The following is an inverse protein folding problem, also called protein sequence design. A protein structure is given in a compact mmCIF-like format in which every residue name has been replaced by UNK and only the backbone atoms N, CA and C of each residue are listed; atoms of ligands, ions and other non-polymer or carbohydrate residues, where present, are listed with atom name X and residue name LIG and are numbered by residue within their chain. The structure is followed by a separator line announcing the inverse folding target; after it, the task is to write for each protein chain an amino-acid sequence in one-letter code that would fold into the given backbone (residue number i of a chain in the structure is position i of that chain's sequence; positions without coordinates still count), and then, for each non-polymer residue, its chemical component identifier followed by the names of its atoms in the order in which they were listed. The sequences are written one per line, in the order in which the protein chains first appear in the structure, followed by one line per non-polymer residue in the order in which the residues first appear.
data_IF_191396746337
#
_entry.id   IF_191396746337
#
_cell.length_a   1.000
_cell.length_b   1.000
_cell.length_c   1.000
_cell.angle_alpha   90.00
_cell.angle_beta   90.00
_cell.angle_gamma   90.00
#
_symmetry.space_group_name_H-M   'P 1'
#
loop_
_entity.id
_entity.type
_entity.pdbx_description
1 polymer ?
#
# COMPACT_ATOMS: atom_id res chain seq x y z
N UNK A 1 23.70 4.91 -48.40
CA UNK A 1 23.06 5.50 -48.79
C UNK A 1 22.49 5.67 -50.29
N UNK A 2 21.25 5.44 -50.20
CA UNK A 2 20.68 4.97 -51.37
C UNK A 2 19.12 5.25 -51.83
N UNK A 3 19.37 6.35 -53.17
CA UNK A 3 18.17 7.36 -53.09
C UNK A 3 16.35 6.63 -53.72
N UNK A 4 15.40 7.07 -52.98
CA UNK A 4 13.97 6.81 -53.22
C UNK A 4 13.09 6.98 -54.59
N UNK A 5 12.87 6.09 -54.77
CA UNK A 5 11.91 5.75 -56.52
C UNK A 5 10.17 6.26 -56.09
N UNK A 6 9.92 7.40 -56.40
CA UNK A 6 9.00 7.56 -56.46
C UNK A 6 7.92 6.88 -57.63
N UNK A 7 7.09 6.33 -57.46
CA UNK A 7 6.29 5.92 -58.75
C UNK A 7 4.89 6.73 -58.76
N UNK A 8 4.88 7.12 -60.04
CA UNK A 8 4.17 7.76 -60.57
C UNK A 8 2.84 7.13 -60.96
N UNK A 9 1.49 7.00 -60.68
CA UNK A 9 0.33 6.52 -61.23
C UNK A 9 0.16 7.10 -62.10
N UNK A 10 -1.10 7.58 -63.32
CA UNK A 10 -1.33 7.63 -64.21
C UNK A 10 -2.86 8.08 -64.01
N UNK A 11 -2.93 9.10 -64.31
CA UNK A 11 -4.48 9.86 -64.56
C UNK A 11 -5.29 9.10 -65.07
N UNK A 12 -6.57 8.53 -64.75
CA UNK A 12 -7.90 8.17 -65.23
C UNK A 12 -9.15 9.12 -64.95
N UNK A 13 -9.24 9.54 -66.57
CA UNK A 13 -10.53 10.33 -66.90
C UNK A 13 -11.95 9.92 -66.16
N UNK A 14 -12.78 10.35 -65.61
CA UNK A 14 -14.00 9.70 -65.31
C UNK A 14 -15.10 9.63 -66.30
N UNK A 15 -15.79 8.58 -66.48
CA UNK A 15 -16.28 7.80 -67.24
C UNK A 15 -18.18 8.60 -67.05
N UNK A 16 -18.86 9.05 -67.70
CA UNK A 16 -20.23 9.93 -67.48
C UNK A 16 -21.36 9.42 -67.49
N UNK A 17 -21.60 8.15 -66.92
CA UNK A 17 -22.49 7.23 -66.84
C UNK A 17 -22.73 6.58 -65.13
N UNK A 18 -22.89 7.29 -64.20
CA UNK A 18 -23.17 7.08 -63.40
C UNK A 18 -24.03 8.16 -61.84
N UNK A 19 -25.45 7.68 -62.56
CA UNK A 19 -26.19 8.35 -61.56
C UNK A 19 -26.40 7.87 -59.83
N UNK A 20 -26.40 8.54 -59.00
CA UNK A 20 -26.38 8.43 -57.84
C UNK A 20 -27.78 7.53 -57.52
N UNK A 21 -27.48 6.03 -56.78
CA UNK A 21 -28.38 5.53 -56.10
C UNK A 21 -28.76 5.82 -54.82
N UNK A 22 -30.17 6.23 -54.78
CA UNK A 22 -30.44 6.52 -53.16
C UNK A 22 -29.96 5.85 -51.96
N UNK A 23 -30.17 6.70 -51.22
CA UNK A 23 -29.56 5.94 -50.02
C UNK A 23 -30.81 4.89 -49.48
N UNK A 24 -30.39 3.71 -48.96
CA UNK A 24 -31.19 2.99 -48.50
C UNK A 24 -31.39 3.01 -47.00
N UNK A 25 -32.80 3.55 -46.82
CA UNK A 25 -32.97 4.27 -45.59
C UNK A 25 -32.79 2.47 -44.43
N UNK A 26 -31.88 2.89 -43.33
CA UNK A 26 -31.82 1.90 -42.31
C UNK A 26 -32.89 1.79 -41.84
N UNK A 27 -33.54 0.34 -41.21
CA UNK A 27 -35.08 0.27 -40.73
C UNK A 27 -34.72 0.90 -39.02
N UNK A 28 -35.46 1.87 -38.97
CA UNK A 28 -35.92 3.01 -37.05
C UNK A 28 -35.33 1.69 -36.17
N UNK A 29 -34.41 1.34 -35.49
CA UNK A 29 -34.92 0.65 -34.28
C UNK A 29 -35.62 1.23 -33.43
N UNK A 30 -36.62 0.65 -33.54
CA UNK A 30 -37.98 0.89 -32.20
C UNK A 30 -36.80 1.48 -31.07
N UNK A 31 -37.45 2.89 -30.47
CA UNK A 31 -37.36 3.40 -29.24
C UNK A 31 -36.99 1.99 -28.16
N UNK A 32 -36.26 1.77 -27.38
CA UNK A 32 -35.81 0.96 -26.61
C UNK A 32 -37.16 1.22 -25.46
N UNK A 33 -37.67 0.51 -24.91
CA UNK A 33 -38.69 0.24 -23.96
C UNK A 33 -38.06 1.09 -22.88
N UNK A 34 -38.36 2.28 -22.56
CA UNK A 34 -37.69 3.50 -21.47
C UNK A 34 -38.05 2.40 -20.02
N UNK A 35 -36.81 1.94 -19.20
CA UNK A 35 -37.21 1.30 -17.94
C UNK A 35 -38.03 2.43 -16.96
N UNK A 36 -39.44 1.66 -16.70
CA UNK A 36 -40.00 2.79 -16.25
C UNK A 36 -39.22 2.69 -14.33
N UNK A 37 -39.20 4.44 -14.29
CA UNK A 37 -38.47 4.53 -13.36
C UNK A 37 -38.60 3.83 -11.99
N UNK A 38 -37.99 2.91 -10.96
CA UNK A 38 -38.37 1.74 -10.09
C UNK A 38 -39.06 2.86 -9.19
N UNK A 39 -40.01 2.06 -8.35
CA UNK A 39 -41.17 3.06 -7.85
C UNK A 39 -39.86 3.48 -6.23
N UNK A 40 -40.02 4.63 -5.74
CA UNK A 40 -39.35 5.52 -4.95
C UNK A 40 -39.73 4.11 -3.50
N UNK A 41 -40.89 3.48 -3.39
CA UNK A 41 -41.01 2.09 -2.23
C UNK A 41 -41.22 1.29 -2.82
N UNK A 42 -40.63 0.74 -3.00
CA UNK A 42 -40.66 -0.91 -3.47
C UNK A 42 -40.21 -1.85 -2.01
N UNK A 43 -41.02 -2.01 -1.24
CA UNK A 43 -41.19 -2.97 0.11
C UNK A 43 -40.35 -3.95 -0.03
N UNK A 44 -39.24 -4.80 -0.11
CA UNK A 44 -38.38 -5.91 0.02
C UNK A 44 -39.17 -6.89 1.07
N UNK A 45 -39.48 -7.84 0.87
CA UNK A 45 -40.11 -8.89 1.54
C UNK A 45 -39.24 -9.17 2.89
N UNK A 46 -39.50 -9.10 3.96
CA UNK A 46 -39.28 -10.18 5.05
C UNK A 46 -38.39 -11.48 4.43
N UNK A 47 -38.85 -11.90 3.71
CA UNK A 47 -37.92 -13.35 3.18
C UNK A 47 -36.38 -13.46 2.43
N UNK A 48 -36.85 -12.10 1.89
CA UNK A 48 -35.41 -11.34 0.64
C UNK A 48 -34.84 -11.00 1.58
N UNK A 49 -34.85 -10.19 3.03
CA UNK A 49 -33.64 -9.60 3.43
C UNK A 49 -32.64 -10.42 4.05
N UNK A 50 -32.79 -12.03 3.92
CA UNK A 50 -32.10 -12.62 4.21
C UNK A 50 -30.54 -12.94 3.66
N UNK A 51 -31.49 -12.43 2.06
CA UNK A 51 -30.14 -12.62 0.84
C UNK A 51 -29.34 -11.37 1.14
N UNK A 52 -29.75 -10.42 1.52
CA UNK A 52 -28.94 -9.13 2.09
C UNK A 52 -27.68 -9.45 3.66
N UNK A 53 -27.75 -10.52 4.15
CA UNK A 53 -27.28 -10.79 4.90
C UNK A 53 -25.67 -11.05 4.48
N UNK A 54 -25.17 -11.53 3.50
CA UNK A 54 -24.05 -12.12 3.18
C UNK A 54 -23.36 -11.08 2.68
N UNK A 55 -23.95 -9.82 1.93
CA UNK A 55 -23.41 -8.78 1.45
C UNK A 55 -22.31 -8.53 2.23
N UNK A 56 -22.67 -8.16 3.66
CA UNK A 56 -21.26 -7.42 4.48
C UNK A 56 -20.42 -8.25 4.96
N UNK A 57 -20.29 -9.74 4.29
CA UNK A 57 -18.97 -10.51 4.05
C UNK A 57 -18.26 -10.51 3.24
N UNK A 58 -18.48 -9.81 2.04
CA UNK A 58 -18.44 -9.68 0.54
C UNK A 58 -17.65 -8.73 0.70
N UNK A 59 -18.32 -7.54 1.43
CA UNK A 59 -17.87 -6.09 1.75
C UNK A 59 -16.49 -6.51 2.53
N UNK A 60 -16.31 -7.35 3.44
CA UNK A 60 -14.99 -7.70 4.08
C UNK A 60 -14.05 -8.24 3.23
N UNK A 61 -14.35 -9.40 2.53
CA UNK A 61 -13.63 -9.42 2.11
C UNK A 61 -12.61 -8.72 0.63
N UNK A 62 -13.54 -7.91 0.09
CA UNK A 62 -12.91 -6.63 -0.35
C UNK A 62 -11.87 -5.68 0.33
N UNK A 63 -12.56 -5.48 1.75
CA UNK A 63 -11.41 -5.01 2.36
C UNK A 63 -10.03 -5.10 2.69
N UNK A 64 -9.95 -6.76 2.82
CA UNK A 64 -8.88 -7.56 2.80
C UNK A 64 -8.12 -7.66 1.53
N UNK A 65 -8.28 -7.55 0.63
CA UNK A 65 -7.89 -7.39 -1.11
C UNK A 65 -7.68 -5.74 -0.85
N UNK A 66 -8.09 -4.83 -0.48
CA UNK A 66 -7.99 -3.21 -0.59
C UNK A 66 -5.96 -3.16 0.11
N UNK A 67 -6.43 -4.04 1.50
CA UNK A 67 -5.30 -4.13 2.79
C UNK A 67 -4.09 -4.75 2.05
N UNK A 68 -3.84 -5.99 1.31
CA UNK A 68 -2.76 -6.02 0.37
C UNK A 68 -2.51 -5.53 -1.09
N UNK A 69 -3.76 -4.49 -1.14
CA UNK A 69 -3.31 -3.69 -2.22
C UNK A 69 -2.41 -2.58 -1.80
N UNK A 70 -2.94 -2.35 -0.82
CA UNK A 70 -1.41 -0.98 0.10
C UNK A 70 -0.75 -1.49 0.36
N UNK A 71 -0.16 -2.88 1.25
CA UNK A 71 1.07 -3.30 1.18
C UNK A 71 1.61 -3.35 0.46
N UNK A 72 1.01 -3.88 -1.51
CA UNK A 72 1.87 -3.88 -2.52
C UNK A 72 2.51 -2.60 -2.83
N UNK A 73 1.58 -1.91 -2.71
CA UNK A 73 1.90 0.26 -3.53
C UNK A 73 3.12 0.05 -2.35
N UNK A 74 2.43 0.16 -0.93
CA UNK A 74 3.91 0.91 -0.05
C UNK A 74 5.15 -0.18 -0.42
N UNK A 75 5.42 -1.77 -0.58
CA UNK A 75 6.72 -2.60 -1.07
C UNK A 75 7.36 -1.77 -2.37
N UNK A 76 6.46 -1.64 -3.07
CA UNK A 76 6.72 -0.91 -4.59
C UNK A 76 7.61 0.48 -4.39
N UNK A 77 6.73 1.37 -3.89
CA UNK A 77 7.49 2.85 -3.76
C UNK A 77 8.55 2.55 -2.98
N UNK A 78 8.75 1.76 -2.01
CA UNK A 78 10.19 1.59 -1.27
C UNK A 78 11.02 1.19 -2.11
N UNK A 79 11.11 0.07 -2.67
CA UNK A 79 11.27 -0.19 -4.23
C UNK A 79 12.00 0.74 -4.95
N UNK A 80 11.53 2.19 -5.48
CA UNK A 80 11.45 2.92 -6.35
C UNK A 80 12.31 4.04 -5.65
N UNK A 81 11.90 4.12 -4.60
CA UNK A 81 13.04 5.36 -3.86
C UNK A 81 14.33 4.90 -3.70
N UNK A 82 14.72 3.36 -3.51
CA UNK A 82 15.73 2.97 -3.33
C UNK A 82 16.66 2.86 -4.88
N UNK A 83 16.27 2.86 -5.71
CA UNK A 83 16.11 3.05 -6.84
C UNK A 83 16.54 4.44 -7.67
N UNK A 84 15.77 5.45 -6.89
CA UNK A 84 16.03 6.96 -7.31
C UNK A 84 15.22 7.71 -5.71
N UNK A 85 16.10 8.60 -4.98
CA UNK A 85 16.02 9.11 -3.94
C UNK A 85 15.00 9.89 -4.54
N UNK A 86 13.54 10.92 -3.94
CA UNK A 86 12.80 11.31 -4.26
C UNK A 86 11.67 11.15 -6.12
N UNK A 87 11.89 9.53 -6.40
CA UNK A 87 11.74 9.75 -7.76
C UNK A 87 9.73 10.10 -7.64
N UNK A 88 9.76 10.77 -8.77
CA UNK A 88 8.44 10.85 -9.52
C UNK A 88 7.35 9.66 -9.09
N UNK A 89 7.86 8.75 -9.18
CA UNK A 89 7.05 7.34 -9.63
C UNK A 89 6.68 6.91 -7.88
N UNK A 90 7.25 7.29 -6.97
CA UNK A 90 7.22 6.89 -5.04
C UNK A 90 6.27 7.93 -4.53
N UNK A 91 6.07 9.07 -5.50
CA UNK A 91 5.23 10.43 -5.08
C UNK A 91 3.39 9.94 -5.82
N UNK A 92 3.78 9.25 -7.44
CA UNK A 92 2.49 8.40 -8.04
C UNK A 92 1.99 7.55 -6.94
N UNK A 93 2.88 6.90 -6.59
CA UNK A 93 2.44 5.49 -5.96
C UNK A 93 1.92 6.22 -4.30
N UNK A 94 2.79 6.68 -3.46
CA UNK A 94 1.68 7.95 -2.42
C UNK A 94 0.28 8.33 -2.75
N UNK A 95 0.39 9.06 -3.74
CA UNK A 95 -0.89 9.09 -4.62
C UNK A 95 -2.23 8.26 -4.89
N UNK A 96 -1.40 7.37 -4.78
CA UNK A 96 -2.64 5.50 -5.46
C UNK A 96 -2.47 4.94 -4.23
N UNK A 97 -1.88 5.28 -3.12
CA UNK A 97 -2.37 4.42 -1.82
C UNK A 97 -3.02 5.23 -1.11
N UNK A 98 -2.93 6.45 -0.82
CA UNK A 98 -4.26 7.45 -0.34
C UNK A 98 -5.50 7.17 -0.95
N UNK A 99 -5.51 6.69 -2.38
CA UNK A 99 -6.86 6.81 -2.98
C UNK A 99 -7.01 5.00 -2.68
N UNK A 100 -6.13 4.68 -2.71
CA UNK A 100 -6.69 3.22 -1.98
C UNK A 100 -7.62 2.93 -0.78
N UNK A 101 -6.67 3.87 0.50
CA UNK A 101 -7.23 4.26 1.74
C UNK A 101 -8.37 4.61 1.71
N UNK A 102 -8.84 5.82 0.80
CA UNK A 102 -10.17 6.02 0.54
C UNK A 102 -11.05 5.09 0.02
N UNK A 103 -11.25 4.19 -0.76
CA UNK A 103 -11.77 2.91 -1.06
C UNK A 103 -12.02 2.31 -0.07
N UNK A 104 -11.09 2.02 0.64
CA UNK A 104 -10.98 0.88 1.75
C UNK A 104 -12.31 1.44 2.82
N UNK A 105 -12.08 3.09 2.98
CA UNK A 105 -12.74 3.50 4.11
C UNK A 105 -14.34 3.72 3.45
N UNK A 106 -14.39 3.67 2.18
CA UNK A 106 -15.50 3.62 1.57
C UNK A 106 -16.54 2.10 1.65
N UNK A 107 -15.75 1.28 1.47
CA UNK A 107 -16.22 -0.18 1.46
C UNK A 107 -16.77 -0.77 2.86
N UNK A 108 -15.91 0.13 3.83
CA UNK A 108 -16.14 -0.29 5.37
C UNK A 108 -17.55 0.39 5.66
N UNK A 109 -17.57 1.75 5.38
CA UNK A 109 -18.76 3.33 5.68
C UNK A 109 -19.96 2.07 4.74
N UNK A 110 -19.98 1.72 3.90
CA UNK A 110 -21.09 0.93 2.66
C UNK A 110 -21.36 -0.48 3.51
N UNK A 111 -20.36 -1.37 4.33
CA UNK A 111 -20.38 -2.25 4.77
C UNK A 111 -21.32 -2.01 6.19
N UNK A 112 -20.53 -1.31 7.16
CA UNK A 112 -21.88 -0.74 8.78
C UNK A 112 -23.17 -0.31 7.86
N UNK A 113 -23.14 0.58 7.15
CA UNK A 113 -24.17 0.88 6.56
C UNK A 113 -25.47 -0.07 6.33
N UNK A 114 -24.81 -0.90 5.83
CA UNK A 114 -25.54 -2.42 4.90
C UNK A 114 -26.18 -3.04 6.48
N UNK A 115 -25.13 -3.13 7.60
CA UNK A 115 -25.20 -4.06 8.88
C UNK A 115 -26.49 -2.95 9.41
N UNK A 116 -26.15 -2.11 9.33
CA UNK A 116 -27.26 -0.82 9.97
C UNK A 116 -28.98 -1.33 9.68
N UNK A 117 -28.66 -0.81 8.73
CA UNK A 117 -30.25 -1.09 7.70
C UNK A 117 -30.40 -2.61 7.84
N UNK A 118 -29.79 -3.60 8.17
CA UNK A 118 -30.23 -5.07 8.10
C UNK A 118 -30.74 -5.23 9.58
N UNK A 119 -30.09 -4.54 10.45
CA UNK A 119 -30.59 -4.64 11.39
C UNK A 119 -32.22 -4.00 12.20
N UNK A 120 -32.02 -2.54 11.61
CA UNK A 120 -32.98 -2.05 12.05
C UNK A 120 -34.13 -2.16 11.39
N UNK A 121 -34.22 -2.82 9.92
CA UNK A 121 -35.22 -3.78 9.44
C UNK A 121 -35.55 -5.12 10.22
N UNK A 122 -34.79 -5.14 10.57
CA UNK A 122 -34.76 -7.16 11.37
C UNK A 122 -35.31 -6.72 12.79
N UNK A 123 -35.47 -5.92 13.09
CA UNK A 123 -36.03 -5.70 14.80
C UNK A 123 -36.97 -4.69 14.53
N UNK A 124 -37.44 -4.17 13.82
CA UNK A 124 -38.77 -3.43 13.28
C UNK A 124 -40.15 -3.70 12.74
N UNK A 125 -40.31 -4.79 13.00
CA UNK A 125 -41.25 -5.32 13.06
C UNK A 125 -42.91 -5.65 14.36
N UNK A 126 -43.07 -3.99 13.93
CA UNK A 126 -43.87 -3.52 14.52
C UNK A 126 -45.09 -2.90 13.58
N UNK A 127 -46.21 -3.81 13.09
CA UNK A 127 -46.93 -3.60 11.65
C UNK A 127 -47.50 -2.27 11.71
N UNK A 128 -47.47 -1.11 12.58
CA UNK A 128 -48.30 -0.25 12.54
C UNK A 128 -47.63 1.14 12.73
N UNK A 129 -46.25 1.09 12.53
CA UNK A 129 -45.74 2.35 12.28
C UNK A 129 -45.44 3.25 10.98
N UNK A 130 -46.04 4.46 10.35
CA UNK A 130 -46.06 5.12 9.27
C UNK A 130 -44.78 5.09 8.97
N UNK A 131 -43.67 4.79 9.51
CA UNK A 131 -41.88 4.52 8.64
C UNK A 131 -42.06 3.67 7.78
N UNK A 132 -42.70 2.54 7.83
CA UNK A 132 -42.61 0.90 7.33
C UNK A 132 -42.60 1.36 5.85
N UNK A 133 -43.31 2.48 5.41
CA UNK A 133 -43.38 3.06 3.24
C UNK A 133 -42.14 4.03 3.32
N UNK A 134 -40.48 3.88 4.11
CA UNK A 134 -39.73 4.24 3.72
C UNK A 134 -38.70 3.06 3.17
N UNK A 135 -38.63 2.93 1.77
CA UNK A 135 -38.21 1.86 1.14
C UNK A 135 -36.54 1.65 1.73
N UNK A 136 -36.27 0.21 1.76
CA UNK A 136 -34.82 0.19 2.43
C UNK A 136 -33.59 0.57 1.37
N UNK A 137 -33.86 0.61 0.36
CA UNK A 137 -32.87 1.20 -0.86
C UNK A 137 -33.07 2.73 -0.73
N UNK A 138 -34.09 3.37 -0.53
CA UNK A 138 -33.69 4.99 0.20
C UNK A 138 -33.07 4.93 1.29
N UNK A 139 -33.31 4.39 2.17
CA UNK A 139 -32.42 4.84 3.45
C UNK A 139 -31.23 3.83 3.50
N UNK A 140 -30.81 2.96 2.70
CA UNK A 140 -29.71 2.59 2.19
C UNK A 140 -28.75 3.69 1.41
N UNK A 141 -29.22 4.57 0.77
CA UNK A 141 -28.47 5.10 0.06
C UNK A 141 -28.60 6.88 0.03
N UNK A 142 -29.44 7.44 1.61
CA UNK A 142 -29.83 8.12 2.23
C UNK A 142 -28.32 8.35 3.23
N UNK A 143 -28.14 7.24 3.65
CA UNK A 143 -27.03 6.87 4.92
C UNK A 143 -25.87 6.72 4.03
N UNK A 144 -25.74 6.14 3.02
CA UNK A 144 -24.21 5.91 2.43
C UNK A 144 -23.80 7.54 1.87
N UNK A 145 -24.77 8.29 1.37
CA UNK A 145 -24.43 9.52 1.00
C UNK A 145 -24.10 10.45 1.99
N UNK A 146 -25.01 10.67 3.08
CA UNK A 146 -24.83 10.96 4.69
C UNK A 146 -23.34 10.65 4.79
N UNK A 147 -23.09 9.27 4.89
CA UNK A 147 -21.46 9.09 5.11
C UNK A 147 -20.73 9.60 4.41
N UNK A 148 -20.73 9.19 3.08
CA UNK A 148 -19.81 10.11 2.07
C UNK A 148 -19.72 11.41 2.42
N UNK A 149 -20.63 12.43 2.64
CA UNK A 149 -20.20 13.69 2.72
C UNK A 149 -19.64 14.09 4.22
N UNK A 150 -19.83 13.30 4.91
CA UNK A 150 -19.26 13.18 6.72
C UNK A 150 -17.48 12.85 6.67
N UNK A 151 -17.61 12.08 5.04
CA UNK A 151 -16.07 11.87 5.22
C UNK A 151 -15.38 12.60 4.23
N UNK A 152 -15.99 13.27 2.95
CA UNK A 152 -15.56 14.54 2.70
C UNK A 152 -14.62 15.22 3.00
N UNK A 153 -15.84 15.90 3.74
CA UNK A 153 -15.71 17.21 4.86
C UNK A 153 -14.19 16.95 6.08
N UNK A 154 -13.93 15.69 6.16
CA UNK A 154 -12.21 15.44 6.86
C UNK A 154 -11.43 15.81 6.13
N UNK A 155 -10.46 16.51 6.72
CA UNK A 155 -9.32 16.44 6.35
C UNK A 155 -8.24 15.43 6.09
N UNK A 156 -7.18 15.29 5.32
CA UNK A 156 -6.50 14.42 5.13
C UNK A 156 -5.21 13.77 6.00
N UNK A 157 -5.33 14.87 6.95
CA UNK A 157 -4.75 14.82 8.64
C UNK A 157 -5.31 13.39 8.85
N UNK A 158 -6.84 13.84 9.37
CA UNK A 158 -8.12 12.86 9.85
C UNK A 158 -8.14 11.47 9.33
N UNK A 159 -7.89 11.55 7.38
CA UNK A 159 -8.22 10.44 6.50
C UNK A 159 -6.78 9.70 6.82
N UNK A 160 -5.83 10.48 6.51
CA UNK A 160 -4.63 9.48 6.46
C UNK A 160 -3.71 9.18 7.59
N UNK A 161 -3.34 10.56 8.69
CA UNK A 161 -2.98 11.05 9.37
C UNK A 161 -2.39 9.90 10.49
N UNK A 162 -3.99 9.05 11.35
CA UNK A 162 -3.91 8.34 12.27
C UNK A 162 -3.93 6.95 11.62
N UNK A 163 -3.63 6.61 10.31
CA UNK A 163 -4.08 5.21 9.05
C UNK A 163 -2.28 4.73 9.82
N UNK A 164 -2.85 3.74 10.26
CA UNK A 164 -0.89 2.87 10.68
C UNK A 164 -0.68 2.35 9.36
N UNK A 165 -1.36 1.54 8.28
CA UNK A 165 -0.55 1.57 7.15
C UNK A 165 0.05 2.22 6.88
N UNK A 166 -0.58 4.05 6.35
CA UNK A 166 -0.01 4.98 5.61
C UNK A 166 1.11 5.88 6.35
N UNK A 167 0.92 5.33 7.71
CA UNK A 167 2.41 5.91 8.91
C UNK A 167 3.33 4.57 8.27
N UNK A 168 3.19 3.58 8.54
CA UNK A 168 4.35 2.67 8.42
C UNK A 168 4.84 2.65 6.78
N UNK A 169 3.90 3.07 5.84
CA UNK A 169 4.37 3.30 4.26
C UNK A 169 5.24 4.80 4.69
N UNK A 170 5.38 5.41 4.98
CA UNK A 170 5.41 7.01 5.39
C UNK A 170 7.41 6.85 6.10
N UNK A 171 7.00 5.80 7.18
CA UNK A 171 8.17 5.26 7.40
C UNK A 171 9.52 4.76 6.55
N UNK A 172 8.31 3.80 6.07
CA UNK A 172 9.83 2.72 5.32
C UNK A 172 10.60 3.84 3.98
N UNK A 173 9.32 4.56 3.46
CA UNK A 173 10.13 5.32 2.13
C UNK A 173 11.17 6.30 2.86
N UNK A 174 10.68 6.71 3.93
CA UNK A 174 11.79 7.91 4.74
C UNK A 174 13.16 7.58 5.10
N UNK A 175 13.15 6.04 6.00
CA UNK A 175 14.14 5.42 5.93
C UNK A 175 15.11 4.92 4.67
N UNK A 176 14.85 5.17 3.41
CA UNK A 176 15.88 4.82 2.29
C UNK A 176 16.42 5.63 1.93
N UNK A 177 15.92 7.23 2.17
CA UNK A 177 16.83 8.12 1.88
C UNK A 177 17.60 9.22 3.45
N UNK A 178 16.83 8.75 4.32
CA UNK A 178 17.30 9.72 5.56
C UNK A 178 17.53 8.82 6.50
N UNK A 179 18.44 8.00 7.22
CA UNK A 179 18.97 7.16 7.73
C UNK A 179 19.22 7.31 8.88
N UNK A 180 18.41 7.12 10.18
CA UNK A 180 18.58 7.80 11.08
C UNK A 180 18.31 8.92 11.70
N UNK A 181 17.44 9.83 10.90
CA UNK A 181 16.74 10.84 11.16
C UNK A 181 14.95 10.32 11.23
N UNK A 182 14.53 11.09 11.97
CA UNK A 182 13.24 10.83 12.71
C UNK A 182 12.28 11.30 11.80
N UNK A 183 11.18 10.51 11.36
CA UNK A 183 10.04 10.79 10.35
C UNK A 183 9.53 12.12 10.82
N UNK A 184 9.19 12.85 9.91
CA UNK A 184 8.08 14.00 10.00
C UNK A 184 7.30 13.91 10.41
N UNK A 185 6.29 14.95 11.56
CA UNK A 185 5.19 14.46 12.04
C UNK A 185 4.30 14.46 10.61
N UNK A 186 3.05 14.35 10.68
CA UNK A 186 1.92 13.94 9.91
C UNK A 186 1.33 14.77 9.48
N UNK A 187 1.68 16.12 10.14
CA UNK A 187 1.16 17.43 9.63
C UNK A 187 1.73 18.00 8.20
N UNK A 188 3.21 17.66 8.29
CA UNK A 188 4.08 18.06 7.57
C UNK A 188 3.97 17.60 6.69
N UNK A 189 3.38 15.98 6.51
CA UNK A 189 2.93 14.99 4.74
C UNK A 189 1.70 15.86 3.90
N UNK A 190 1.22 16.71 4.54
CA UNK A 190 0.13 17.13 3.76
C UNK A 190 0.29 18.58 3.68
N UNK A 191 1.32 19.06 4.00
CA UNK A 191 1.95 20.53 3.78
C UNK A 191 1.41 21.28 2.04
N UNK A 192 1.46 20.04 1.07
CA UNK A 192 1.49 20.34 -0.01
C UNK A 192 0.40 20.33 -0.70
N UNK A 193 -0.89 19.88 0.17
CA UNK A 193 -2.58 19.45 -0.09
C UNK A 193 -3.09 20.48 0.10
N UNK A 194 -2.45 21.91 0.54
CA UNK A 194 -2.88 23.19 1.21
C UNK A 194 -4.56 22.91 2.06
N UNK A 195 -4.23 22.02 2.85
CA UNK A 195 -5.46 21.63 4.15
C UNK A 195 -5.52 22.34 4.99
N UNK A 196 -6.21 23.06 5.04
CA UNK A 196 -6.50 24.29 6.38
C UNK A 196 -5.97 24.12 7.75
N UNK A 197 -6.62 22.39 8.18
CA UNK A 197 -5.67 21.99 9.30
C UNK A 197 -4.34 21.66 9.92
N UNK A 198 -3.27 22.19 8.44
CA UNK A 198 -1.92 21.68 8.40
C UNK A 198 -1.45 22.58 9.31
N UNK A 199 -1.85 23.84 9.71
CA UNK A 199 -1.27 25.57 10.58
C UNK A 199 -1.53 24.91 12.38
N UNK A 200 -2.75 24.00 12.77
CA UNK A 200 -2.75 24.15 13.92
C UNK A 200 -2.22 23.40 14.77
N UNK A 201 -1.50 23.90 15.35
CA UNK A 201 -0.47 23.55 16.97
C UNK A 201 -0.95 22.69 17.79
N UNK A 202 -1.68 21.32 17.56
CA UNK A 202 -1.93 20.64 18.44
C UNK A 202 -0.49 19.89 18.94
N UNK A 203 0.02 20.13 20.42
CA UNK A 203 0.95 19.46 20.57
C UNK A 203 1.00 17.88 21.12
N UNK A 204 0.24 17.14 21.18
CA UNK A 204 0.24 16.08 21.44
C UNK A 204 0.20 14.83 20.20
N UNK A 205 1.40 14.38 19.74
CA UNK A 205 1.24 13.13 18.70
C UNK A 205 2.80 12.27 19.24
N UNK A 206 3.21 11.46 19.43
CA UNK A 206 3.95 10.73 19.73
C UNK A 206 4.95 10.67 18.36
N UNK A 207 6.15 11.15 19.04
CA UNK A 207 7.42 11.04 18.28
C UNK A 207 7.73 9.65 17.93
N UNK A 208 7.38 8.56 17.18
CA UNK A 208 7.82 7.42 17.09
C UNK A 208 9.01 7.47 17.26
N UNK A 209 10.30 6.94 17.99
CA UNK A 209 11.43 7.09 18.26
C UNK A 209 11.76 5.57 17.04
N UNK A 210 12.94 5.56 16.83
CA UNK A 210 13.60 4.36 15.87
C UNK A 210 13.80 3.25 17.12
N UNK A 211 13.38 2.19 16.66
CA UNK A 211 13.60 0.96 17.15
C UNK A 211 14.79 0.48 16.32
N UNK A 212 16.09 0.67 16.93
CA UNK A 212 17.30 -0.10 16.25
C UNK A 212 16.88 -1.13 15.93
N UNK A 213 16.63 -1.48 14.97
CA UNK A 213 16.70 -2.98 14.74
C UNK A 213 18.44 -3.48 14.64
N UNK A 214 19.06 -4.42 15.63
CA UNK A 214 20.47 -5.02 15.99
C UNK A 214 20.64 -5.46 14.30
N UNK A 215 21.56 -5.28 13.74
CA UNK A 215 22.17 -5.55 12.13
C UNK A 215 22.67 -6.67 12.78
N UNK A 216 22.96 -7.21 14.20
CA UNK A 216 23.68 -8.25 14.55
C UNK A 216 22.55 -9.39 15.03
N UNK A 217 23.19 -10.55 14.45
CA UNK A 217 22.23 -11.88 14.47
C UNK A 217 22.06 -12.04 15.97
N UNK A 218 20.99 -12.58 16.63
CA UNK A 218 21.34 -12.90 18.09
C UNK A 218 21.30 -13.89 18.14
N UNK A 219 21.49 -15.15 17.25
CA UNK A 219 22.41 -16.24 17.00
C UNK A 219 23.63 -16.48 17.06
N UNK A 220 24.28 -15.61 16.07
CA UNK A 220 25.39 -15.64 15.87
C UNK A 220 26.41 -14.77 16.39
N UNK A 221 25.84 -13.78 17.19
CA UNK A 221 26.43 -12.23 17.29
C UNK A 221 27.16 -11.60 16.54
N UNK A 222 27.13 -12.00 15.21
CA UNK A 222 27.79 -11.27 13.45
C UNK A 222 26.72 -10.72 13.59
N UNK A 223 27.66 -10.10 12.21
CA UNK A 223 26.35 -9.05 11.18
C UNK A 223 25.61 -10.46 10.52
N UNK A 224 23.88 -10.16 10.40
CA UNK A 224 23.31 -11.12 10.01
C UNK A 224 23.39 -11.34 8.78
N UNK A 225 23.49 -12.92 8.12
CA UNK A 225 23.58 -13.18 6.88
C UNK A 225 22.56 -13.82 6.30
N UNK A 226 22.02 -13.53 5.28
CA UNK A 226 20.52 -14.02 4.47
C UNK A 226 19.57 -13.57 5.40
N UNK A 227 19.20 -12.18 5.92
CA UNK A 227 18.34 -12.36 6.78
C UNK A 227 16.79 -12.54 6.94
N UNK A 228 16.28 -13.69 8.12
CA UNK A 228 14.73 -13.97 7.67
C UNK A 228 14.12 -13.31 8.85
N UNK A 229 13.26 -13.05 8.88
CA UNK A 229 12.39 -12.04 9.75
C UNK A 229 10.94 -13.25 10.54
N UNK A 230 10.44 -12.80 11.80
CA UNK A 230 9.38 -13.98 11.82
C UNK A 230 8.32 -13.61 11.66
N UNK A 231 7.50 -13.91 11.63
CA UNK A 231 5.71 -13.18 11.31
C UNK A 231 5.31 -13.12 12.29
N UNK A 232 5.63 -14.18 13.63
CA UNK A 232 4.75 -14.18 14.79
C UNK A 232 5.83 -13.19 16.01
N UNK A 233 6.97 -13.30 15.60
CA UNK A 233 7.47 -11.95 16.30
C UNK A 233 8.47 -11.02 15.99
N UNK A 234 9.01 -9.57 16.01
CA UNK A 234 9.41 -9.16 15.44
C UNK A 234 11.21 -9.08 15.32
N UNK A 235 11.92 -10.27 15.65
CA UNK A 235 12.52 -11.04 15.47
C UNK A 235 13.93 -11.56 14.33
N UNK A 236 14.67 -11.06 14.13
CA UNK A 236 15.66 -11.30 12.70
C UNK A 236 16.81 -11.93 13.03
N UNK A 237 16.93 -13.05 11.91
CA UNK A 237 18.10 -14.03 11.98
C UNK A 237 18.97 -14.33 10.72
N UNK A 238 20.10 -14.99 10.77
CA UNK A 238 20.90 -15.27 9.84
C UNK A 238 19.88 -16.99 9.60
N UNK A 239 19.61 -16.97 8.00
CA UNK A 239 18.75 -18.00 7.60
C UNK A 239 19.17 -19.18 7.88
N UNK A 240 21.12 -19.39 7.80
CA UNK A 240 21.37 -20.68 7.79
C UNK A 240 21.63 -21.28 9.82
N UNK A 241 21.96 -20.20 10.44
CA UNK A 241 21.81 -20.29 11.81
C UNK A 241 20.62 -20.48 12.16
N UNK A 242 19.47 -20.25 11.73
CA UNK A 242 17.78 -20.40 12.16
C UNK A 242 17.50 -21.85 12.06
N UNK A 243 17.83 -21.77 10.94
CA UNK A 243 17.10 -23.00 9.60
C UNK A 243 18.13 -24.39 10.63
N UNK A 244 19.89 -24.38 10.94
CA UNK A 244 20.03 -25.43 11.87
C UNK A 244 19.41 -25.35 13.25
N UNK A 245 19.37 -24.58 13.61
CA UNK A 245 18.27 -25.08 15.03
C UNK A 245 17.11 -25.09 15.00
N UNK A 246 16.36 -25.03 14.10
CA UNK A 246 14.71 -25.93 13.71
C UNK A 246 15.47 -27.49 13.14
N UNK A 247 16.26 -27.19 12.41
CA UNK A 247 16.76 -28.97 11.96
C UNK A 247 16.89 -29.84 13.59
N UNK A 248 17.84 -29.27 14.19
CA UNK A 248 18.07 -29.98 15.47
C UNK A 248 17.29 -30.18 16.04
N UNK A 249 16.21 -29.16 16.18
CA UNK A 249 14.51 -29.00 17.28
C UNK A 249 13.32 -30.18 16.55
N UNK A 250 14.21 -30.80 15.47
CA UNK A 250 12.81 -31.60 14.29
C UNK A 250 11.50 -30.60 13.89
N UNK A 251 12.09 -29.33 13.33
CA UNK A 251 11.36 -28.26 12.50
C UNK A 251 10.54 -27.25 13.72
N UNK A 252 10.54 -27.19 14.81
CA UNK A 252 9.94 -26.18 15.40
C UNK A 252 10.76 -25.84 17.00
N UNK A 253 11.14 -24.59 16.98
CA UNK A 253 12.35 -24.25 18.12
C UNK A 253 11.53 -22.51 18.39
N UNK A 254 11.64 -22.87 20.24
CA UNK A 254 11.52 -21.08 20.92
C UNK A 254 12.33 -19.86 19.84
N UNK A 255 11.87 -18.78 20.07
CA UNK A 255 12.37 -17.54 20.00
C UNK A 255 13.34 -17.70 20.53
N UNK A 256 15.01 -17.80 19.87
CA UNK A 256 16.21 -17.82 20.95
C UNK A 256 16.57 -16.08 21.01
N UNK A 257 15.86 -15.19 21.35
CA UNK A 257 15.98 -13.88 21.76
C UNK A 257 15.73 -13.86 23.09
N UNK A 258 15.97 -13.83 24.67
CA UNK A 258 15.76 -13.47 25.66
C UNK A 258 14.19 -12.74 26.21
N UNK A 259 13.59 -13.07 26.80
CA UNK A 259 12.04 -12.59 26.74
C UNK A 259 11.08 -12.59 25.79
N UNK A 260 11.23 -13.89 24.59
CA UNK A 260 10.34 -13.66 23.74
C UNK A 260 9.85 -15.21 23.77
N UNK A 261 8.65 -15.65 24.15
CA UNK A 261 8.23 -17.02 24.19
C UNK A 261 7.94 -17.58 23.28
N UNK A 262 7.57 -16.86 21.98
CA UNK A 262 7.52 -17.76 20.50
C UNK A 262 7.84 -18.52 20.02
N UNK A 263 6.89 -19.65 19.32
CA UNK A 263 7.16 -20.53 18.47
C UNK A 263 7.77 -20.39 17.00
N UNK A 264 9.07 -20.46 16.70
CA UNK A 264 9.40 -20.42 15.47
C UNK A 264 8.93 -22.11 14.86
N UNK A 265 8.59 -21.90 13.07
CA UNK A 265 8.97 -22.96 12.09
C UNK A 265 9.42 -22.60 10.93
N UNK A 266 10.01 -23.31 9.71
CA UNK A 266 10.35 -22.90 8.63
C UNK A 266 9.09 -21.69 7.78
N UNK A 267 7.60 -21.68 8.18
CA UNK A 267 6.97 -21.00 7.20
C UNK A 267 6.60 -20.02 7.93
N UNK A 268 7.03 -19.71 9.65
CA UNK A 268 6.89 -18.74 9.83
C UNK A 268 7.64 -17.73 9.70
N UNK A 269 9.03 -17.99 8.98
CA UNK A 269 10.02 -17.25 8.38
C UNK A 269 10.14 -17.19 6.99
N UNK A 270 10.20 -15.31 6.89
CA UNK A 270 10.35 -14.85 6.00
C UNK A 270 11.93 -14.01 5.67
N UNK A 271 12.05 -14.09 4.39
CA UNK A 271 13.35 -13.34 3.88
C UNK A 271 12.73 -12.02 4.00
N UNK A 272 13.66 -10.84 4.64
CA UNK A 272 13.67 -9.80 5.27
C UNK A 272 14.55 -8.86 4.17
N UNK A 273 14.31 -8.54 3.29
CA UNK A 273 15.11 -7.74 1.97
C UNK A 273 15.33 -6.30 2.49
N UNK A 274 14.86 -5.53 3.61
CA UNK A 274 15.31 -4.30 3.99
C UNK A 274 16.21 -5.10 5.11
N UNK A 275 16.09 -5.90 5.56
CA UNK A 275 17.55 -5.99 6.61
C UNK A 275 18.60 -6.42 5.99
N UNK A 276 18.65 -7.27 4.85
CA UNK A 276 19.68 -7.78 4.02
C UNK A 276 20.45 -6.63 3.37
N UNK A 277 19.77 -5.32 2.94
CA UNK A 277 20.08 -4.69 2.12
C UNK A 277 20.70 -3.13 3.39
N UNK A 278 20.44 -3.16 4.49
CA UNK A 278 20.97 -2.71 5.96
C UNK A 278 22.10 -3.23 5.85
N UNK A 279 22.43 -4.73 5.94
CA UNK A 279 23.49 -5.62 6.54
C UNK A 279 25.03 -5.40 5.15
N UNK A 280 24.20 -4.87 3.70
CA UNK A 280 25.19 -5.00 2.83
C UNK A 280 26.13 -3.58 2.90
N UNK A 281 25.22 -2.47 2.80
CA UNK A 281 25.43 -1.22 3.16
C UNK A 281 26.35 -1.12 4.85
N UNK A 282 26.02 -1.76 5.31
CA UNK A 282 26.99 -1.72 6.89
C UNK A 282 28.54 -2.42 6.42
N UNK A 283 28.23 -3.50 5.73
CA UNK A 283 29.11 -4.09 5.46
C UNK A 283 30.05 -3.06 4.39
N UNK A 284 29.90 -2.90 3.19
CA UNK A 284 30.27 -2.04 2.94
C UNK A 284 31.24 -1.02 3.07
N UNK A 285 30.61 0.20 4.20
CA UNK A 285 31.14 0.63 4.99
C UNK A 285 32.20 0.45 5.88
N UNK A 286 32.41 -0.60 6.28
CA UNK A 286 33.10 -1.50 7.06
C UNK A 286 34.22 -1.78 6.39
N UNK A 287 33.55 -2.75 4.86
CA UNK A 287 34.79 -2.75 4.65
C UNK A 287 35.94 -1.59 3.55
N UNK A 288 35.35 -0.60 3.32
CA UNK A 288 35.88 1.03 3.01
C UNK A 288 36.48 1.73 4.32
N UNK A 289 36.37 1.37 5.04
CA UNK A 289 36.61 1.96 6.62
C UNK A 289 38.37 1.25 6.87
N UNK A 290 38.31 -0.18 6.90
CA UNK A 290 39.59 -1.19 6.67
C UNK A 290 40.70 -0.88 5.82
N UNK A 291 40.13 -0.60 4.26
CA UNK A 291 40.73 -0.21 3.43
C UNK A 291 41.76 1.06 3.44
N UNK A 292 41.17 2.88 4.36
CA UNK A 292 41.86 3.50 4.67
C UNK A 292 42.81 3.14 5.89
N UNK A 293 42.64 3.01 6.52
CA UNK A 293 43.54 2.39 7.57
C UNK A 293 45.15 1.73 7.23
N UNK A 294 44.89 0.98 5.90
CA UNK A 294 46.13 0.09 5.69
C UNK A 294 47.14 1.02 4.43
N UNK A 295 46.56 2.27 4.31
CA UNK A 295 47.29 2.84 3.84
C UNK A 295 48.12 3.86 4.34
N UNK A 296 48.36 3.78 5.28
CA UNK A 296 48.96 5.05 6.05
C UNK A 296 50.12 4.33 6.83
N UNK A 297 50.63 2.60 6.89
CA UNK A 297 51.92 2.33 7.72
C UNK A 297 52.96 2.34 6.69
N UNK A 298 53.09 2.34 5.35
CA UNK A 298 54.75 1.97 4.71
C UNK A 298 54.99 3.17 4.01
N UNK A 299 55.31 4.04 4.85
CA UNK A 299 56.41 5.13 4.71
C UNK A 299 56.94 5.71 6.21
N UNK A 300 57.78 5.07 6.06
CA UNK A 300 58.81 5.46 7.80
C UNK A 300 59.69 4.16 8.15
N UNK A 301 60.63 3.80 7.46
CA UNK A 301 61.92 3.47 7.92
C UNK A 301 63.21 2.98 5.85
N UNK A 302 63.77 3.90 5.95
CA UNK A 302 65.18 3.67 5.68
C UNK A 302 66.33 4.72 5.58
N UNK A 303 66.81 5.37 6.47
CA UNK A 303 67.85 6.01 6.13
C UNK A 303 68.96 6.05 7.52
N UNK A 304 69.28 5.00 8.15
CA UNK A 304 70.71 4.99 9.16
C UNK A 304 71.24 4.24 8.82
N UNK A 305 72.34 4.55 7.86
CA UNK A 305 73.68 4.03 8.19
C UNK A 305 75.39 5.38 8.30
N UNK A 306 75.96 5.00 8.59
CA UNK A 306 77.09 5.34 9.52
C UNK A 306 77.97 5.42 8.24
N UNK A 307 79.16 6.58 8.55
CA UNK A 307 80.65 6.78 8.15
C UNK A 307 81.23 7.71 9.20
N UNK A 308 81.82 7.78 10.76
CA UNK A 308 83.14 7.30 10.50
C UNK A 308 84.09 8.32 9.90
N UNK A 309 84.92 9.32 10.13
CA UNK A 309 86.03 9.72 10.66
C UNK A 309 86.09 11.30 10.94
#
# INVERSE_FOLDING_TARGET
MAPSRRTTQPIVKPDPSSQPRPASASPSRSPEPALEPIPDHFPLDPQTLHKLSNLPNEYHMLTNHLSKAITYVADTAVDCEEVEANSTTAQALDMALRALIDIQAQVERDRTTLQNVHRDFGAGAAADDPIHNTSLSRTFLNRVELSKQNYDEKTSLEKYGENEHYKEFKRRVWDVSHEGETLPRPKRWFADLNDPESESESEDDLVMSHARTSLKCPLTLTLVVDPVTSTVCPHSFSKEAIQDLLRQNGGRCDCPVPGCDKQLTSATLKADRVLERRVREAREREEEGVDAEMLDSSDAEDEGYMKIE
#
